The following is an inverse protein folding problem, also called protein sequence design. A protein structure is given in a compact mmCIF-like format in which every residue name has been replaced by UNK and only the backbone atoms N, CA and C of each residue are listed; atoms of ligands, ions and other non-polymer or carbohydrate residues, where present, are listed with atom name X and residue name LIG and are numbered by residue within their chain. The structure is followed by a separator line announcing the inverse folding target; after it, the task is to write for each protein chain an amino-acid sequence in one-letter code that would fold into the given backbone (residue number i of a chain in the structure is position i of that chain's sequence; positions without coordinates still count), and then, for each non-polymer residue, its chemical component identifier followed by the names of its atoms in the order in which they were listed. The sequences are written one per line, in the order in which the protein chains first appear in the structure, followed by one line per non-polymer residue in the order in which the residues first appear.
data_IF_620293755164
#
_entry.id   IF_620293755164
#
_cell.length_a   1.000
_cell.length_b   1.000
_cell.length_c   1.000
_cell.angle_alpha   90.00
_cell.angle_beta   90.00
_cell.angle_gamma   90.00
#
_symmetry.space_group_name_H-M   'P 1'
#
loop_
_entity.id
_entity.type
_entity.pdbx_description
1 polymer ?
#
# COMPACT_ATOMS: atom_id res chain seq x y z
N UNK A 1 35.34 -17.49 -23.64
CA UNK A 1 35.57 -16.86 -22.29
C UNK A 1 35.09 -15.60 -22.27
N UNK A 2 35.71 -14.20 -23.03
CA UNK A 2 35.14 -13.57 -23.18
C UNK A 2 33.27 -12.94 -23.09
N UNK A 3 33.02 -13.89 -23.79
CA UNK A 3 31.33 -14.05 -24.63
C UNK A 3 30.10 -14.44 -23.19
N UNK A 4 30.96 -15.60 -22.65
CA UNK A 4 30.54 -15.75 -21.84
C UNK A 4 30.80 -15.26 -20.18
N UNK A 5 31.58 -14.13 -20.09
CA UNK A 5 31.37 -13.11 -19.23
C UNK A 5 30.58 -12.56 -19.16
N UNK A 6 30.24 -11.69 -20.63
CA UNK A 6 29.65 -10.40 -20.67
C UNK A 6 28.26 -11.16 -20.84
N UNK A 7 27.81 -12.57 -21.06
CA UNK A 7 26.52 -12.82 -21.05
C UNK A 7 26.21 -13.23 -19.49
N UNK A 8 27.18 -13.60 -18.32
CA UNK A 8 27.15 -14.03 -17.10
C UNK A 8 27.21 -12.55 -16.40
N UNK A 9 27.64 -11.34 -16.69
CA UNK A 9 27.40 -9.83 -16.25
C UNK A 9 25.85 -9.25 -16.50
N UNK A 10 25.65 -9.29 -17.84
CA UNK A 10 23.95 -9.12 -18.14
C UNK A 10 22.99 -9.75 -17.40
N UNK A 11 23.25 -11.08 -17.06
CA UNK A 11 22.11 -11.88 -16.62
C UNK A 11 22.25 -11.78 -14.91
N UNK A 12 23.13 -11.47 -14.23
CA UNK A 12 23.67 -11.25 -13.09
C UNK A 12 22.93 -9.43 -13.04
N UNK A 13 22.75 -8.52 -14.10
CA UNK A 13 22.24 -7.59 -13.90
C UNK A 13 20.63 -7.45 -13.51
N UNK A 14 20.14 -8.59 -14.78
CA UNK A 14 18.90 -8.65 -14.11
C UNK A 14 18.36 -9.66 -12.88
N UNK A 15 19.37 -9.90 -12.03
CA UNK A 15 18.66 -10.45 -11.31
C UNK A 15 19.05 -9.77 -10.26
N UNK A 16 19.12 -8.14 -10.13
CA UNK A 16 19.66 -7.60 -9.21
C UNK A 16 17.76 -7.41 -8.85
N UNK A 17 17.20 -7.49 -7.63
CA UNK A 17 15.85 -7.00 -7.20
C UNK A 17 15.92 -5.98 -7.19
N UNK A 18 14.76 -5.45 -7.77
CA UNK A 18 14.01 -3.87 -8.00
C UNK A 18 13.70 -4.00 -6.10
N UNK A 19 14.42 -3.21 -5.22
CA UNK A 19 14.26 -2.74 -4.37
C UNK A 19 12.37 -2.01 -4.02
N UNK A 20 11.91 -2.68 -3.37
CA UNK A 20 10.20 -1.71 -3.06
C UNK A 20 10.18 -1.22 -2.44
N UNK A 21 10.60 0.14 -2.25
CA UNK A 21 10.71 1.37 -1.69
C UNK A 21 10.01 0.86 -0.12
N UNK A 22 10.10 1.01 0.57
CA UNK A 22 9.02 0.96 2.13
C UNK A 22 8.87 2.04 2.09
N UNK A 23 7.61 2.72 2.08
CA UNK A 23 7.11 4.15 2.19
C UNK A 23 5.78 4.41 3.03
N UNK A 24 5.84 5.57 3.92
CA UNK A 24 4.67 5.55 4.11
C UNK A 24 3.06 6.33 3.11
N UNK A 25 2.13 5.75 3.36
CA UNK A 25 1.16 5.84 2.33
C UNK A 25 0.06 6.90 3.13
N UNK A 26 -0.65 7.28 2.51
CA UNK A 26 -1.63 8.51 2.97
C UNK A 26 -2.96 8.59 2.35
N UNK A 27 -4.45 9.33 2.00
CA UNK A 27 -5.10 9.73 1.40
C UNK A 27 -4.70 10.16 -0.24
N UNK A 28 -3.54 10.93 -0.40
CA UNK A 28 -2.83 11.32 -1.51
C UNK A 28 -1.85 10.59 -2.08
N UNK A 29 -1.48 9.95 -1.76
CA UNK A 29 -0.87 8.45 -2.61
C UNK A 29 -1.48 7.31 -2.93
N UNK A 30 -2.17 6.68 -1.84
CA UNK A 30 -2.44 5.17 -1.80
C UNK A 30 -2.95 4.62 -3.20
N UNK A 31 -3.80 6.07 -3.77
CA UNK A 31 -4.20 5.72 -4.90
C UNK A 31 -4.56 7.25 -5.53
N UNK A 32 -4.35 7.56 -7.03
CA UNK A 32 -4.71 8.63 -7.71
C UNK A 32 -5.99 9.59 -7.38
N UNK A 33 -6.86 8.88 -7.18
CA UNK A 33 -8.88 8.98 -7.60
C UNK A 33 -9.24 8.82 -6.13
N UNK A 34 -8.98 8.76 -5.32
CA UNK A 34 -9.46 8.64 -3.62
C UNK A 34 -9.89 9.80 -2.71
N UNK A 35 -8.98 10.65 -2.93
CA UNK A 35 -8.85 12.14 -2.15
C UNK A 35 -10.13 12.43 -1.80
N UNK A 36 -10.65 12.77 -3.05
CA UNK A 36 -12.67 13.04 -2.62
C UNK A 36 -13.24 12.45 -2.56
N UNK A 37 -13.40 11.14 -1.86
CA UNK A 37 -14.29 9.74 -1.94
C UNK A 37 -14.83 10.15 -0.70
N UNK A 38 -15.94 10.00 -0.33
CA UNK A 38 -16.58 9.98 0.50
C UNK A 38 -16.19 8.82 1.81
N UNK A 39 -15.84 7.92 1.09
CA UNK A 39 -15.22 6.46 1.88
C UNK A 39 -13.59 6.61 1.82
N UNK A 40 -13.10 7.97 2.06
CA UNK A 40 -11.79 7.31 1.88
C UNK A 40 -11.16 6.86 2.96
N UNK A 41 -11.40 7.22 4.08
CA UNK A 41 -10.67 6.65 5.64
C UNK A 41 -10.95 5.03 5.60
N UNK A 42 -12.48 4.90 5.33
CA UNK A 42 -12.82 3.56 5.12
C UNK A 42 -11.69 2.26 3.94
N UNK A 43 -10.92 3.27 2.62
CA UNK A 43 -10.44 2.62 2.00
C UNK A 43 -9.11 2.39 2.20
N UNK A 44 -8.54 3.16 2.70
CA UNK A 44 -7.32 3.24 3.71
C UNK A 44 -7.42 2.26 4.66
N UNK A 45 -8.62 2.11 5.74
CA UNK A 45 -8.06 0.62 6.24
C UNK A 45 -8.89 -0.52 5.80
N UNK A 46 -9.70 -0.34 5.05
CA UNK A 46 -9.81 -2.13 4.09
C UNK A 46 -8.45 -2.20 3.27
N UNK A 47 -7.86 -1.34 2.97
CA UNK A 47 -6.35 -1.32 2.21
C UNK A 47 -5.14 -2.37 3.47
N UNK A 48 -5.06 -1.83 4.11
CA UNK A 48 -4.50 -2.13 5.67
C UNK A 48 -4.91 -4.03 6.25
N UNK A 49 -6.24 -3.66 6.00
CA UNK A 49 -6.75 -5.51 6.72
C UNK A 49 -6.39 -6.26 5.13
N UNK A 50 -6.03 -5.90 4.10
CA UNK A 50 -6.16 -7.46 2.83
C UNK A 50 -7.58 -7.43 2.94
N UNK A 51 -8.49 -6.28 2.63
CA UNK A 51 -10.40 -6.69 2.95
C UNK A 51 -10.11 -6.11 1.08
N UNK A 52 -9.49 -4.68 0.42
CA UNK A 52 -9.30 -4.68 -0.84
C UNK A 52 -7.84 -4.89 -1.60
N UNK A 53 -7.35 -5.28 -2.59
CA UNK A 53 -6.39 -5.77 -2.95
C UNK A 53 -6.24 -4.58 -4.26
N UNK A 54 -4.94 -4.06 -4.55
CA UNK A 54 -4.32 -3.60 -5.62
C UNK A 54 -5.06 -4.18 -6.84
N UNK A 55 -5.57 -3.42 -8.18
CA UNK A 55 -5.50 -3.96 -9.42
C UNK A 55 -3.85 -4.18 -10.00
N UNK A 56 -3.52 -5.42 -10.94
CA UNK A 56 -2.17 -5.24 -11.30
C UNK A 56 -1.61 -3.66 -12.05
N UNK A 57 -0.77 -2.98 -12.03
CA UNK A 57 -0.21 -1.68 -12.86
C UNK A 57 -1.23 -0.63 -12.95
N UNK A 58 -2.16 -0.20 -11.88
CA UNK A 58 -3.31 -0.01 -11.81
C UNK A 58 -3.49 0.91 -10.48
N UNK A 59 -3.02 2.36 -10.33
CA UNK A 59 -2.87 2.89 -9.18
C UNK A 59 -4.44 3.82 -9.11
N UNK A 60 -5.39 3.12 -9.17
CA UNK A 60 -6.58 3.49 -9.18
C UNK A 60 -7.88 3.06 -8.89
N UNK A 61 -8.40 3.25 -7.56
CA UNK A 61 -9.52 2.51 -6.70
C UNK A 61 -10.75 2.58 -8.05
N UNK A 62 -11.22 3.79 -7.93
CA UNK A 62 -12.24 3.82 -8.84
C UNK A 62 -13.43 3.89 -8.30
N UNK A 63 -13.84 5.11 -7.18
CA UNK A 63 -14.95 4.63 -6.13
C UNK A 63 -15.90 4.56 -6.89
N UNK A 64 -16.43 5.75 -7.75
CA UNK A 64 -17.70 5.56 -8.31
C UNK A 64 -18.08 4.37 -9.56
N UNK A 65 -17.25 3.53 -9.68
CA UNK A 65 -17.36 1.82 -10.83
C UNK A 65 -17.96 1.25 -9.64
N UNK A 66 -18.91 0.71 -10.39
CA UNK A 66 -19.48 -0.77 -10.02
C UNK A 66 -18.62 -1.79 -9.58
N UNK A 67 -18.99 -2.35 -8.54
CA UNK A 67 -18.07 -3.67 -8.19
C UNK A 67 -18.49 -4.61 -9.01
N UNK A 68 -17.22 -5.07 -9.25
CA UNK A 68 -17.64 -6.52 -10.11
C UNK A 68 -17.74 -8.04 -9.16
N UNK A 69 -18.68 -8.81 -9.46
CA UNK A 69 -18.51 -10.17 -8.72
C UNK A 69 -17.33 -10.55 -8.83
N UNK A 70 -16.30 -10.71 -9.82
CA UNK A 70 -14.87 -11.25 -10.15
C UNK A 70 -13.54 -10.04 -9.41
N UNK A 71 -14.42 -8.79 -8.98
CA UNK A 71 -13.12 -7.73 -8.19
C UNK A 71 -13.53 -8.65 -6.59
N UNK A 72 -14.67 -8.41 -6.54
CA UNK A 72 -15.00 -8.80 -5.20
C UNK A 72 -14.71 -10.32 -4.95
N UNK A 73 -14.76 -11.44 -5.94
CA UNK A 73 -14.08 -12.67 -5.12
C UNK A 73 -12.16 -12.35 -4.65
N UNK A 74 -11.88 -11.74 -5.85
CA UNK A 74 -10.10 -11.54 -5.82
C UNK A 74 -10.18 -10.98 -3.97
N UNK A 75 -10.79 -9.97 -3.89
CA UNK A 75 -11.19 -9.15 -2.70
C UNK A 75 -10.93 -10.30 -1.35
N UNK A 76 -12.27 -10.64 -1.36
CA UNK A 76 -12.46 -11.95 -0.55
C UNK A 76 -11.71 -13.00 -0.11
N UNK A 77 -11.15 -13.36 -1.27
CA UNK A 77 -10.15 -14.75 -1.30
C UNK A 77 -9.06 -14.33 -0.70
N UNK A 78 -8.52 -13.10 -1.10
CA UNK A 78 -7.05 -12.48 -0.70
C UNK A 78 -7.31 -11.90 0.91
N UNK A 79 -8.30 -11.84 1.27
CA UNK A 79 -8.87 -11.43 2.76
C UNK A 79 -9.04 -12.96 3.39
N UNK A 80 -9.62 -13.55 2.80
CA UNK A 80 -9.54 -15.40 3.87
C UNK A 80 -8.75 -15.96 3.66
N UNK A 81 -6.96 -15.81 3.19
CA UNK A 81 -6.07 -16.44 3.07
C UNK A 81 -4.89 -15.64 4.05
N UNK A 82 -5.05 -14.63 3.85
CA UNK A 82 -4.50 -13.97 4.89
C UNK A 82 -4.92 -13.56 6.16
N UNK A 83 -5.88 -14.37 6.69
CA UNK A 83 -6.79 -14.13 8.20
C UNK A 83 -6.46 -15.45 8.68
N UNK A 84 -5.78 -16.93 7.32
CA UNK A 84 -5.25 -17.70 8.69
C UNK A 84 -3.73 -18.47 8.30
N UNK A 85 -3.43 -17.53 7.39
CA UNK A 85 -1.72 -17.65 7.52
C UNK A 85 -0.45 -16.85 7.95
N UNK A 86 -1.12 -15.73 8.84
CA UNK A 86 -0.15 -14.79 9.54
C UNK A 86 0.62 -14.42 9.04
N UNK A 87 1.34 -14.61 7.57
CA UNK A 87 1.63 -13.86 6.45
C UNK A 87 1.01 -13.16 5.75
N UNK A 88 1.22 -11.88 5.79
CA UNK A 88 0.99 -10.58 4.91
C UNK A 88 1.34 -10.34 3.52
N UNK A 89 1.55 -11.15 2.80
CA UNK A 89 2.01 -10.43 1.47
C UNK A 89 0.77 -10.29 0.46
N UNK A 90 0.28 -9.28 0.50
CA UNK A 90 -0.59 -8.97 -0.52
C UNK A 90 -0.45 -9.16 -1.93
N UNK A 91 0.22 -10.45 -2.33
CA UNK A 91 0.85 -10.96 -3.76
C UNK A 91 -0.71 -11.75 -4.04
N UNK A 92 -1.30 -10.36 -5.25
CA UNK A 92 -2.78 -10.82 -5.71
C UNK A 92 -2.01 -11.59 -6.56
N UNK A 93 -0.90 -11.46 -7.33
CA UNK A 93 -0.68 -12.08 -8.76
C UNK A 93 -0.60 -13.50 -9.18
N UNK A 94 -1.15 -14.31 -7.82
CA UNK A 94 -1.96 -15.63 -8.30
C UNK A 94 -3.11 -15.99 -7.58
N UNK A 95 -4.02 -14.95 -7.02
CA UNK A 95 -5.40 -14.74 -7.47
C UNK A 95 -6.04 -15.35 -7.96
N UNK A 96 -6.80 -16.31 -8.32
CA UNK A 96 -7.72 -16.71 -9.23
C UNK A 96 -9.53 -16.85 -8.80
N UNK A 97 -10.32 -16.29 -9.39
CA UNK A 97 -11.60 -15.47 -8.90
C UNK A 97 -12.36 -16.53 -8.87
N UNK A 98 -11.81 -17.44 -9.44
CA UNK A 98 -12.74 -19.07 -9.30
C UNK A 98 -12.65 -19.65 -7.92
N UNK A 99 -11.45 -19.50 -7.40
CA UNK A 99 -11.37 -20.06 -5.99
C UNK A 99 -12.14 -19.98 -5.12
N UNK A 100 -12.47 -18.29 -5.13
CA UNK A 100 -13.33 -17.97 -4.05
C UNK A 100 -15.13 -18.27 -4.16
N UNK A 101 -15.13 -18.64 -5.66
CA UNK A 101 -16.69 -19.39 -5.70
C UNK A 101 -16.48 -20.83 -5.14
N UNK A 102 -15.54 -22.11 -5.34
CA UNK A 102 -15.25 -22.65 -4.64
C UNK A 102 -14.98 -23.03 -3.65
N UNK A 103 -14.55 -21.95 -2.61
CA UNK A 103 -14.63 -21.42 -0.82
C UNK A 103 -15.96 -20.99 -0.77
N UNK A 104 -17.05 -20.81 -1.47
CA UNK A 104 -18.48 -20.37 -1.35
C UNK A 104 -18.19 -18.96 -0.94
N UNK A 105 -17.25 -18.33 -0.87
CA UNK A 105 -17.52 -16.90 -0.64
C UNK A 105 -18.03 -15.97 -1.65
N UNK A 106 -18.55 -16.43 -2.86
CA UNK A 106 -19.43 -16.04 -3.73
C UNK A 106 -20.38 -16.99 -4.62
N UNK A 107 -21.01 -16.77 -4.76
CA UNK A 107 -22.16 -17.43 -5.86
C UNK A 107 -21.46 -17.49 -7.20
N UNK A 108 -21.08 -16.85 -8.17
CA UNK A 108 -20.62 -16.78 -9.36
C UNK A 108 -19.91 -15.54 -9.90
N UNK A 109 -19.30 -15.42 -10.80
CA UNK A 109 -18.45 -14.06 -10.98
C UNK A 109 -18.75 -13.27 -12.27
N UNK A 110 -20.37 -13.19 -12.76
CA UNK A 110 -20.95 -12.19 -13.63
C UNK A 110 -21.45 -11.35 -12.64
N UNK A 111 -21.44 -10.15 -13.38
CA UNK A 111 -22.38 -9.13 -13.37
C UNK A 111 -21.40 -8.38 -11.84
N UNK A 112 -22.30 -7.25 -11.50
CA UNK A 112 -22.12 -6.61 -10.26
C UNK A 112 -22.43 -7.31 -8.76
N UNK A 113 -21.49 -6.67 -8.06
CA UNK A 113 -21.70 -6.80 -6.50
C UNK A 113 -23.05 -6.66 -5.91
N UNK A 114 -23.20 -7.12 -5.19
CA UNK A 114 -24.61 -6.68 -4.28
C UNK A 114 -24.14 -6.70 -3.17
N UNK A 115 -25.12 -6.03 -1.99
CA UNK A 115 -24.67 -5.99 -0.59
C UNK A 115 -25.25 -7.93 0.12
N UNK A 116 -25.55 -8.22 -0.69
CA UNK A 116 -25.59 -9.69 -0.36
C UNK A 116 -24.42 -10.43 -0.64
N UNK A 117 -23.54 -10.21 -1.37
CA UNK A 117 -22.45 -10.81 -1.99
C UNK A 117 -21.57 -10.05 -1.10
N UNK A 118 -21.62 -9.27 -0.70
CA UNK A 118 -20.22 -8.44 0.36
C UNK A 118 -20.30 -9.20 1.53
N UNK A 119 -22.64 -9.21 2.18
CA UNK A 119 -22.30 -9.71 3.37
C UNK A 119 -22.00 -11.61 3.51
N UNK A 120 -22.50 -12.20 2.09
CA UNK A 120 -21.88 -13.68 2.26
C UNK A 120 -20.34 -13.82 2.20
N UNK A 121 -19.44 -12.83 1.31
CA UNK A 121 -17.92 -13.05 1.19
C UNK A 121 -17.03 -12.79 2.49
N UNK A 122 -17.97 -11.64 3.19
CA UNK A 122 -17.04 -11.17 4.84
C UNK A 122 -17.56 -11.40 5.91
N UNK A 123 -19.01 -11.52 5.69
CA UNK A 123 -19.97 -11.75 7.41
C UNK A 123 -20.82 -12.86 6.93
N UNK A 124 -20.47 -14.33 6.10
CA UNK A 124 -21.05 -15.59 5.99
C UNK A 124 -22.49 -15.52 5.74
N UNK A 125 -22.60 -14.34 5.67
CA UNK A 125 -24.39 -14.08 5.28
C UNK A 125 -25.44 -13.91 6.18
N UNK A 126 -24.42 -14.00 7.69
CA UNK A 126 -25.33 -13.19 8.81
C UNK A 126 -25.66 -12.07 9.31
N UNK A 127 -25.53 -10.62 8.44
CA UNK A 127 -26.25 -9.44 8.19
C UNK A 127 -27.24 -9.31 8.00
N UNK A 128 -28.29 -8.55 8.55
CA UNK A 128 -29.78 -8.42 7.88
C UNK A 128 -29.79 -7.50 6.94
N UNK A 129 -29.44 -8.04 5.51
CA UNK A 129 -29.62 -7.03 4.31
C UNK A 129 -31.55 -7.08 4.41
N UNK A 130 -32.07 -5.26 3.88
CA UNK A 130 -33.23 -4.86 3.74
C UNK A 130 -33.12 -4.77 2.44
N UNK A 131 -32.06 -4.00 1.69
CA UNK A 131 -32.14 -4.06 0.09
C UNK A 131 -31.42 -4.32 -0.20
N UNK A 132 -31.74 -5.32 -1.24
CA UNK A 132 -30.49 -5.93 -2.05
C UNK A 132 -30.46 -4.90 -3.62
N UNK A 133 -29.56 -4.62 -3.36
CA UNK A 133 -29.17 -3.61 -4.49
C UNK A 133 -27.29 -3.99 -5.10
N UNK A 134 -27.10 -3.82 -6.41
CA UNK A 134 -25.79 -4.00 -7.13
C UNK A 134 -25.21 -2.11 -5.95
N UNK A 135 -23.65 -2.32 -6.47
CA UNK A 135 -23.00 -1.62 -5.64
C UNK A 135 -21.96 -0.94 -6.27
N UNK A 136 -21.74 0.27 -6.01
CA UNK A 136 -20.36 0.72 -6.46
C UNK A 136 -19.08 0.54 -5.32
N UNK A 137 -18.00 0.53 -5.60
CA UNK A 137 -16.89 0.31 -4.93
C UNK A 137 -16.72 1.12 -3.60
N UNK A 138 -16.83 2.80 -3.58
CA UNK A 138 -17.19 3.54 -2.58
C UNK A 138 -18.43 3.06 -1.54
N UNK A 139 -19.79 2.70 -2.21
CA UNK A 139 -20.65 1.52 -1.56
C UNK A 139 -19.87 0.59 -0.63
N UNK A 140 -19.36 -0.20 -1.10
CA UNK A 140 -18.75 -1.15 -0.54
C UNK A 140 -17.76 -0.82 0.90
N UNK A 141 -16.89 0.67 0.10
CA UNK A 141 -16.13 0.46 1.46
C UNK A 141 -16.56 1.41 2.77
N UNK A 142 -18.26 2.10 2.25
CA UNK A 142 -18.90 2.37 3.59
C UNK A 142 -19.52 1.25 4.27
N UNK A 143 -19.85 0.56 3.44
CA UNK A 143 -20.57 -0.78 3.95
C UNK A 143 -19.82 -1.37 4.76
N UNK A 144 -18.80 -1.79 4.44
CA UNK A 144 -17.56 -2.55 5.15
C UNK A 144 -17.42 -1.89 6.10
N UNK A 145 -17.15 -0.14 6.53
CA UNK A 145 -16.76 0.82 7.84
C UNK A 145 -17.72 0.67 8.48
N UNK A 146 -19.37 0.59 8.00
CA UNK A 146 -20.38 0.84 9.56
C UNK A 146 -20.19 -0.92 9.94
N UNK A 147 -19.77 -1.82 8.92
CA UNK A 147 -19.66 -3.49 10.02
C UNK A 147 -18.28 -3.60 10.36
N UNK A 148 -17.17 -3.56 10.15
CA UNK A 148 -16.08 -4.05 10.53
C UNK A 148 -15.88 -4.53 12.23
N UNK A 149 -16.28 -3.74 12.87
CA UNK A 149 -16.47 -4.54 14.23
C UNK A 149 -17.66 -5.57 14.60
N UNK A 150 -18.57 -5.53 13.44
CA UNK A 150 -19.63 -6.59 13.65
C UNK A 150 -18.61 -8.04 13.47
N UNK A 151 -19.49 -8.85 15.01
CA UNK A 151 -18.50 -10.24 15.27
C UNK A 151 -19.25 -11.46 14.23
N UNK A 152 -18.57 -12.01 13.67
CA UNK A 152 -19.12 -13.55 12.92
C UNK A 152 -17.81 -14.54 13.70
N UNK A 153 -18.45 -15.39 14.01
CA UNK A 153 -17.88 -16.81 14.90
C UNK A 153 -16.40 -16.08 15.82
N UNK A 154 -17.32 -15.03 16.51
CA UNK A 154 -16.71 -14.35 17.68
C UNK A 154 -15.47 -13.44 17.31
N UNK A 155 -15.31 -13.12 16.13
CA UNK A 155 -14.13 -12.15 15.78
C UNK A 155 -14.90 -11.12 14.46
N UNK A 156 -14.62 -10.23 14.47
CA UNK A 156 -14.61 -9.00 13.81
C UNK A 156 -13.50 -9.01 12.70
N UNK A 157 -14.12 -8.13 11.78
CA UNK A 157 -13.03 -8.03 10.59
C UNK A 157 -11.48 -7.78 10.68
N UNK A 158 -11.11 -6.42 11.99
CA UNK A 158 -10.51 -6.16 12.60
C UNK A 158 -9.48 -7.23 13.12
N UNK A 159 -10.05 -7.94 13.63
CA UNK A 159 -9.37 -8.79 14.94
C UNK A 159 -8.71 -10.39 13.75
N UNK A 160 -9.34 -10.55 12.55
CA UNK A 160 -9.62 -11.32 11.86
C UNK A 160 -8.73 -11.21 10.50
N UNK A 161 -8.13 -10.23 10.38
CA UNK A 161 -7.27 -9.17 9.38
C UNK A 161 -5.80 -9.28 10.33
N UNK A 162 -5.98 -9.75 11.84
CA UNK A 162 -4.45 -9.73 12.63
C UNK A 162 -3.85 -8.58 13.23
N UNK A 163 -4.98 -7.10 13.26
CA UNK A 163 -4.56 -6.15 12.73
C UNK A 163 -5.26 -5.71 14.98
N UNK A 164 -4.80 -5.29 15.79
CA UNK A 164 -4.91 -5.11 17.48
C UNK A 164 -5.14 -3.35 17.47
N UNK A 165 -6.06 -2.98 18.30
CA UNK A 165 -5.91 -1.32 18.74
C UNK A 165 -4.51 -0.85 19.60
N UNK A 166 -4.06 -0.22 18.69
CA UNK A 166 -2.54 0.25 18.99
C UNK A 166 -2.69 1.53 19.96
N UNK A 167 -1.77 2.51 20.30
CA UNK A 167 -1.08 3.47 20.86
C UNK A 167 -1.73 4.23 20.76
N UNK A 168 -2.53 5.58 21.28
CA UNK A 168 -3.14 6.71 20.71
C UNK A 168 -2.22 7.89 21.45
N UNK A 169 -2.44 9.52 21.34
CA UNK A 169 -2.10 10.43 21.75
C UNK A 169 -0.92 11.46 21.33
N UNK A 170 -0.49 12.34 22.01
CA UNK A 170 0.51 12.90 21.10
C UNK A 170 1.72 12.11 20.69
N UNK A 171 2.23 12.37 19.64
CA UNK A 171 3.75 11.79 18.88
C UNK A 171 4.46 12.81 19.72
N UNK A 172 5.38 12.22 20.80
CA UNK A 172 6.65 13.21 21.18
C UNK A 172 7.89 13.28 20.09
N UNK A 173 8.01 12.31 19.18
CA UNK A 173 9.24 12.52 18.65
C UNK A 173 8.90 11.17 17.46
N UNK A 174 9.04 11.52 15.88
CA UNK A 174 9.35 10.68 14.80
C UNK A 174 10.53 10.73 14.10
N UNK A 175 10.84 9.39 14.23
CA UNK A 175 12.43 9.36 13.69
C UNK A 175 11.85 8.25 11.94
N UNK A 176 12.53 9.12 10.71
CA UNK A 176 13.00 8.07 9.45
C UNK A 176 14.24 7.17 10.28
N UNK A 177 14.17 6.52 11.44
CA UNK A 177 15.46 5.61 11.91
C UNK A 177 15.84 4.41 10.96
N UNK A 178 17.47 4.27 11.29
CA UNK A 178 17.59 2.78 10.51
C UNK A 178 17.60 1.94 11.13
N UNK A 179 16.91 2.18 12.34
CA UNK A 179 16.48 1.18 13.05
C UNK A 179 15.13 -0.24 12.49
N UNK A 180 14.45 0.68 11.65
CA UNK A 180 13.42 0.52 10.60
C UNK A 180 13.50 0.81 9.56
N UNK A 181 12.95 0.31 8.24
CA UNK A 181 12.87 0.42 6.96
C UNK A 181 12.20 2.01 6.64
N UNK A 182 11.20 1.62 7.88
CA UNK A 182 10.16 3.27 7.29
C UNK A 182 10.43 4.54 8.72
N UNK A 183 10.14 4.14 10.09
CA UNK A 183 10.52 4.86 10.57
C UNK A 183 9.80 4.24 11.81
N UNK A 184 10.32 5.16 13.48
CA UNK A 184 9.78 5.05 14.45
C UNK A 184 9.18 6.41 15.12
N UNK A 185 7.82 6.05 15.61
CA UNK A 185 7.54 6.98 16.38
C UNK A 185 7.59 7.11 18.27
N UNK A 186 7.62 8.48 19.00
CA UNK A 186 7.67 7.83 20.42
C UNK A 186 6.32 8.48 21.04
N UNK A 187 5.87 7.71 21.47
CA UNK A 187 4.22 8.10 21.91
C UNK A 187 4.61 7.74 23.41
N UNK A 188 3.83 8.84 24.65
CA UNK A 188 4.54 8.59 26.17
C UNK A 188 5.79 8.42 26.65
N UNK A 189 6.47 8.35 25.56
CA UNK A 189 7.84 8.16 26.01
C UNK A 189 8.11 6.25 25.73
N UNK A 190 7.25 5.42 24.52
CA UNK A 190 7.68 4.77 24.32
C UNK A 190 7.59 4.44 22.51
N UNK A 191 8.68 3.82 22.39
CA UNK A 191 8.71 3.76 20.77
C UNK A 191 8.37 2.99 19.97
N UNK A 192 7.77 2.91 18.93
CA UNK A 192 6.67 2.17 18.28
C UNK A 192 7.36 2.21 17.27
N UNK A 193 7.59 0.60 16.32
CA UNK A 193 8.04 0.62 14.91
C UNK A 193 7.24 0.74 13.92
N UNK A 194 7.05 1.81 12.87
CA UNK A 194 5.90 1.86 11.97
C UNK A 194 6.21 0.09 10.79
N UNK A 195 5.22 -0.10 10.24
CA UNK A 195 5.17 -1.37 9.31
C UNK A 195 6.29 -0.68 7.97
N UNK A 196 6.00 -1.81 7.11
CA UNK A 196 7.19 -1.25 5.75
C UNK A 196 5.71 -0.76 5.02
N UNK A 197 5.04 -0.46 4.85
CA UNK A 197 3.57 0.29 4.57
C UNK A 197 2.81 0.77 5.47
N UNK A 198 3.24 1.78 6.25
CA UNK A 198 1.70 2.17 6.94
C UNK A 198 1.04 2.82 6.46
N UNK A 199 -0.11 3.17 7.07
CA UNK A 199 -1.24 3.86 6.46
C UNK A 199 -1.67 5.40 7.20
N UNK A 200 -1.17 6.59 6.65
CA UNK A 200 -1.47 7.82 7.85
C UNK A 200 -2.81 8.46 7.13
N UNK A 201 -3.93 8.41 7.58
CA UNK A 201 -5.09 8.78 7.90
C UNK A 201 -5.12 10.17 8.16
N UNK A 202 -5.27 11.13 7.74
CA UNK A 202 -5.64 12.91 7.17
C UNK A 202 -4.18 12.90 8.44
N UNK A 203 -3.04 12.82 7.74
CA UNK A 203 -1.84 13.37 8.16
C UNK A 203 -0.85 12.99 6.77
N UNK A 204 0.68 13.56 7.43
CA UNK A 204 1.47 13.21 6.19
C UNK A 204 2.01 12.21 5.81
N UNK A 205 2.56 12.45 4.51
CA UNK A 205 3.71 10.82 4.25
C UNK A 205 4.90 11.20 4.85
N UNK A 206 5.40 12.50 5.40
CA UNK A 206 7.25 12.33 5.90
C UNK A 206 6.89 11.60 6.93
N UNK A 207 7.09 10.99 7.60
CA UNK A 207 7.57 10.83 9.26
C UNK A 207 8.22 11.49 10.00
N UNK A 208 9.26 12.35 9.31
CA UNK A 208 10.00 13.46 10.52
C UNK A 208 8.89 14.78 10.62
N UNK A 209 7.83 14.77 9.97
CA UNK A 209 7.48 16.04 9.85
C UNK A 209 5.59 15.61 11.31
N UNK A 210 6.00 14.47 11.57
CA UNK A 210 4.98 13.87 12.22
C UNK A 210 5.00 14.54 14.06
N UNK A 211 6.15 15.19 14.34
CA UNK A 211 5.97 15.69 15.75
C UNK A 211 5.17 16.49 16.19
N UNK A 212 4.45 16.19 17.44
CA UNK A 212 3.32 16.88 17.99
C UNK A 212 2.10 16.89 17.60
N UNK A 213 1.96 15.74 16.15
CA UNK A 213 0.48 15.18 16.11
C UNK A 213 -0.08 14.44 17.02
N UNK A 214 -1.39 14.80 17.03
CA UNK A 214 -2.48 13.87 17.81
C UNK A 214 -2.88 12.62 17.03
N UNK A 215 -2.68 11.45 17.60
CA UNK A 215 -3.08 10.10 17.25
C UNK A 215 -4.73 10.16 17.93
N UNK A 216 -5.76 9.69 16.95
CA UNK A 216 -7.39 9.36 17.30
C UNK A 216 -7.07 8.26 17.83
N UNK A 217 -6.78 7.42 16.17
CA UNK A 217 -6.80 6.16 16.71
C UNK A 217 -5.05 5.53 16.03
N UNK A 218 -4.69 4.08 16.36
CA UNK A 218 -3.89 3.27 15.64
C UNK A 218 -3.85 1.82 15.46
N UNK A 219 -3.63 1.13 15.20
CA UNK A 219 -3.67 -0.32 14.79
C UNK A 219 -2.63 -0.46 14.69
N UNK A 220 -2.32 -2.03 15.22
CA UNK A 220 -0.57 -2.49 15.40
C UNK A 220 -1.06 -3.91 14.89
N UNK A 221 -0.13 -4.49 14.39
CA UNK A 221 -0.19 -6.03 13.72
C UNK A 221 1.34 -6.71 14.02
N UNK A 222 1.28 -7.66 14.39
CA UNK A 222 2.48 -8.59 14.17
C UNK A 222 3.49 -8.76 13.36
N UNK A 223 4.44 -8.19 13.06
CA UNK A 223 5.44 -8.13 12.21
C UNK A 223 6.36 -10.05 12.11
N UNK A 224 7.19 -10.07 11.00
CA UNK A 224 7.58 -11.44 11.26
C UNK A 224 8.54 -11.90 12.53
N UNK A 225 8.63 -10.94 13.59
CA UNK A 225 9.71 -11.55 14.67
C UNK A 225 8.80 -11.34 15.85
N UNK A 226 7.43 -11.18 15.53
CA UNK A 226 6.58 -11.00 16.42
C UNK A 226 6.49 -10.14 17.49
N UNK A 227 7.03 -9.16 17.14
CA UNK A 227 6.85 -7.62 17.55
C UNK A 227 5.75 -6.93 16.71
N UNK A 228 5.32 -5.94 17.75
CA UNK A 228 4.01 -5.10 17.49
C UNK A 228 4.47 -3.62 17.05
N UNK A 229 3.84 -4.15 15.42
CA UNK A 229 4.62 -2.53 14.66
C UNK A 229 2.99 -1.67 13.88
N UNK A 230 2.79 -0.55 13.92
CA UNK A 230 2.22 0.05 13.66
C UNK A 230 1.83 0.16 12.27
N UNK A 231 0.64 0.04 11.44
CA UNK A 231 0.09 -0.13 10.64
C UNK A 231 -0.63 0.43 9.50
N UNK A 232 -1.58 1.58 10.63
CA UNK A 232 -2.22 2.10 10.32
C UNK A 232 -2.41 3.33 11.34
N UNK A 233 -2.32 4.65 11.22
CA UNK A 233 -2.17 5.89 12.27
C UNK A 233 -3.86 6.63 11.45
N UNK A 234 -4.53 6.83 12.16
CA UNK A 234 -5.42 7.91 11.87
C UNK A 234 -5.57 9.53 13.29
N UNK A 235 -4.54 10.12 12.43
CA UNK A 235 -4.36 11.78 13.12
C UNK A 235 -6.11 12.00 13.44
N UNK A 236 -5.99 13.10 14.33
CA UNK A 236 -7.20 13.70 15.21
C UNK A 236 -7.82 14.67 14.05
N UNK A 237 -9.06 15.40 13.91
CA UNK A 237 -9.80 16.09 13.12
C UNK A 237 -8.51 17.29 13.40
N UNK A 238 -7.61 17.82 11.58
CA UNK A 238 -7.82 19.29 11.57
C UNK A 238 -5.81 19.68 11.96
N UNK A 239 -5.17 18.19 11.89
CA UNK A 239 -4.09 17.92 12.28
C UNK A 239 -3.59 17.94 10.79
N UNK A 240 -4.30 18.07 9.70
CA UNK A 240 -3.67 18.22 8.23
C UNK A 240 -3.46 20.18 8.16
N UNK A 241 -4.10 20.99 8.73
CA UNK A 241 -3.60 22.37 8.89
C UNK A 241 -2.55 22.54 9.54
N UNK A 242 -1.98 21.85 10.55
CA UNK A 242 -0.58 22.33 11.14
C UNK A 242 0.78 21.68 9.55
N UNK A 243 0.27 20.39 9.02
CA UNK A 243 1.66 20.08 8.01
C UNK A 243 1.17 21.80 6.89
N UNK A 244 -0.20 22.00 6.22
CA UNK A 244 0.15 23.18 5.88
C UNK A 244 0.87 24.51 6.44
N UNK A 245 0.72 24.55 7.69
CA UNK A 245 1.22 25.91 8.59
C UNK A 245 2.98 25.74 8.32
N UNK A 246 3.32 23.92 8.71
CA UNK A 246 5.02 24.18 8.79
C UNK A 246 5.72 24.30 7.61
N UNK A 247 4.22 23.47 6.18
CA UNK A 247 5.39 24.10 4.81
C UNK A 247 5.44 25.51 4.48
N UNK A 248 5.03 26.35 4.50
CA UNK A 248 4.90 27.61 4.61
C UNK A 248 5.39 28.52 5.51
N UNK A 249 5.55 28.19 6.87
CA UNK A 249 6.65 28.69 7.59
C UNK A 249 8.35 28.32 7.32
N UNK A 250 8.69 27.15 6.95
CA UNK A 250 9.57 26.59 6.05
C UNK A 250 9.95 27.29 4.96
N UNK A 251 8.75 27.53 4.14
CA UNK A 251 8.77 28.39 2.65
C UNK A 251 9.25 29.88 3.02
N UNK A 252 8.85 30.55 4.18
CA UNK A 252 8.50 31.80 4.27
C UNK A 252 10.04 32.01 5.38
N UNK A 253 10.74 31.32 6.12
CA UNK A 253 12.20 31.70 6.45
C UNK A 253 12.81 31.28 5.88
N UNK A 254 12.70 31.03 4.60
CA UNK A 254 13.54 30.50 3.18
C UNK A 254 13.67 32.13 2.33
N UNK A 255 13.04 32.67 2.93
CA UNK A 255 12.93 33.86 1.85
C UNK A 255 14.15 35.67 2.69
N UNK A 256 15.35 34.80 3.39
CA UNK A 256 16.47 35.91 3.16
C UNK A 256 17.75 34.72 2.90
N UNK A 257 18.43 35.61 1.90
CA UNK A 257 19.44 35.47 1.38
C UNK A 257 19.96 33.87 0.55
N UNK A 258 19.44 33.60 -1.07
CA UNK A 258 20.99 33.59 -1.87
C UNK A 258 20.38 33.63 -3.18
N UNK A 259 20.76 34.30 -4.03
CA UNK A 259 21.17 34.18 -5.42
C UNK A 259 21.76 33.27 -5.87
N UNK A 260 21.53 32.17 -6.78
CA UNK A 260 22.59 31.55 -7.45
C UNK A 260 22.78 30.13 -7.22
N UNK A 261 22.55 28.95 -7.30
CA UNK A 261 22.68 28.58 -8.98
C UNK A 261 21.55 27.41 -9.03
N UNK A 262 20.85 27.44 -10.23
CA UNK A 262 19.78 26.31 -10.51
C UNK A 262 20.17 25.33 -11.09
N UNK A 263 20.97 24.26 -9.90
CA UNK A 263 21.55 22.88 -10.06
C UNK A 263 20.10 21.95 -10.99
N UNK A 264 19.73 21.97 -12.24
CA UNK A 264 18.94 20.81 -12.70
C UNK A 264 19.16 19.53 -12.48
N UNK A 265 18.23 18.88 -11.66
CA UNK A 265 18.81 17.64 -10.96
C UNK A 265 18.33 16.93 -12.31
N UNK A 266 19.42 16.63 -13.26
CA UNK A 266 19.38 15.84 -14.50
C UNK A 266 19.09 14.42 -13.70
N UNK A 267 18.06 13.42 -14.35
CA UNK A 267 17.28 12.55 -14.67
C UNK A 267 18.51 12.00 -14.77
N UNK A 268 18.64 11.18 -13.24
CA UNK A 268 19.85 10.26 -13.99
C UNK A 268 19.72 8.86 -14.51
N UNK A 269 18.08 8.51 -14.14
CA UNK A 269 17.46 7.04 -14.93
C UNK A 269 17.64 7.54 -16.68
N UNK A 270 17.57 8.66 -17.17
CA UNK A 270 17.71 8.88 -18.83
C UNK A 270 19.44 8.91 -19.05
N UNK A 271 20.08 9.27 -17.91
CA UNK A 271 21.68 8.71 -18.04
C UNK A 271 22.22 7.54 -18.46
N UNK A 272 21.42 6.81 -17.62
CA UNK A 272 21.54 5.62 -17.47
C UNK A 272 20.86 4.44 -18.34
N UNK A 273 19.84 5.08 -19.44
CA UNK A 273 19.40 4.34 -20.19
C UNK A 273 20.21 4.76 -21.41
N UNK A 274 20.55 6.24 -21.62
CA UNK A 274 22.05 6.23 -22.79
C UNK A 274 22.86 5.86 -23.24
N UNK A 275 23.14 5.42 -21.70
CA UNK A 275 24.63 4.40 -21.41
C UNK A 275 24.64 3.05 -21.88
N UNK A 276 23.31 2.61 -21.11
CA UNK A 276 23.35 0.74 -21.14
C UNK A 276 23.21 0.83 -23.09
N UNK A 277 22.35 1.38 -23.87
CA UNK A 277 22.22 1.15 -25.16
C UNK A 277 23.20 0.70 -26.25
N UNK A 278 24.59 2.19 -26.19
CA UNK A 278 25.42 1.72 -26.60
C UNK A 278 26.40 0.16 -26.07
N UNK A 279 26.12 0.47 -24.85
CA UNK A 279 26.87 -1.54 -24.55
C UNK A 279 26.13 -2.28 -24.50
N UNK A 280 24.78 -2.36 -25.12
CA UNK A 280 24.05 -3.53 -25.71
C UNK A 280 24.43 -3.30 -26.96
N UNK A 281 24.31 -2.45 -28.06
CA UNK A 281 24.58 -2.71 -29.14
C UNK A 281 26.25 -3.12 -29.53
N UNK A 282 27.29 -2.66 -28.39
CA UNK A 282 28.74 -2.92 -28.58
C UNK A 282 28.36 -4.55 -27.87
N UNK A 283 27.96 -5.05 -26.80
CA UNK A 283 28.04 -6.88 -26.88
C UNK A 283 27.32 -7.66 -27.92
N UNK A 284 26.21 -7.19 -28.56
CA UNK A 284 25.35 -7.63 -29.54
C UNK A 284 26.75 -7.83 -30.57
N UNK A 285 27.05 -6.91 -30.83
CA UNK A 285 28.10 -6.37 -32.14
C UNK A 285 29.70 -7.71 -31.65
N UNK A 286 29.97 -7.57 -30.21
CA UNK A 286 30.71 -8.50 -30.31
C UNK A 286 30.84 -9.99 -30.18
N UNK A 287 29.47 -9.95 -30.15
CA UNK A 287 28.93 -11.54 -30.10
C UNK A 287 28.26 -11.94 -31.69
N UNK A 288 28.06 -11.10 -32.47
CA UNK A 288 27.57 -11.40 -33.90
C UNK A 288 28.79 -11.48 -34.84
N UNK A 289 29.99 -10.80 -33.90
CA UNK A 289 31.75 -10.66 -35.07
C UNK A 289 31.97 -11.91 -35.51
N UNK A 290 32.02 -12.31 -37.06
CA UNK A 290 32.15 -13.34 -37.75
C UNK A 290 33.42 -13.62 -36.95
N UNK A 291 33.96 -15.09 -37.05
CA UNK A 291 35.31 -15.57 -36.72
C UNK A 291 35.72 -15.10 -37.95
N UNK A 292 36.85 -14.81 -38.40
CA UNK A 292 37.86 -14.36 -39.56
C UNK A 292 39.08 -15.40 -39.28
N UNK A 293 38.47 -16.51 -38.97
CA UNK A 293 40.04 -17.74 -39.48
C UNK A 293 39.80 -17.75 -40.57
N UNK A 294 41.09 -16.93 -41.43
CA UNK A 294 41.59 -17.26 -42.52
C UNK A 294 41.88 -18.70 -42.11
N UNK A 295 41.76 -19.75 -43.77
CA UNK A 295 42.64 -20.58 -43.99
C UNK A 295 44.15 -20.47 -43.90
#
# INVERSE_FOLDING_TARGET
MKRLLIFLAILLYFIVPFQVDAHVTNEKNLYEDIEQSEAVEEIMFLRSMNAISPEEGVNLFRPQEMLTRETLAVWALNFSMNTNSGDNHSDTKNLSPEKAVEEGLIDNLQGNATLEDVNKAYFKGTLNITMNKEITREEFSIFMGEHFLTKVDGRNILERSGLSVGPSGTIDHADSSSKSEVGVLSIDGKEYMLSHHPKIINGPSDVESMDNFNISESYTRKNDKGEDVIEVIKMAEGEEEKEKVNKVEVVSASETVSKEDTEEKTNESLYLLFLSVPLIVICLWLLFKPNSKKI
#
